data_IF_797917406873
#
_entry.id   IF_797917406873
#
_cell.length_a   1.000
_cell.length_b   1.000
_cell.length_c   1.000
_cell.angle_alpha   90.00
_cell.angle_beta   90.00
_cell.angle_gamma   90.00
#
_symmetry.space_group_name_H-M   'P 1'
#
loop_
_entity.id
_entity.type
_entity.pdbx_description
1 polymer ?
#
# COMPACT_ATOMS: atom_id res chain seq x y z
N UNK A 1 36.10 20.10 2.62
CA UNK A 1 35.04 19.19 2.60
C UNK A 1 34.02 19.02 3.99
N UNK A 2 33.19 18.67 3.58
CA UNK A 2 32.31 17.98 4.94
C UNK A 2 31.58 17.10 4.51
N UNK A 3 31.39 16.54 5.70
CA UNK A 3 31.42 14.98 5.58
C UNK A 3 30.49 14.76 7.15
N UNK A 4 29.30 14.44 6.75
CA UNK A 4 28.06 14.22 8.22
C UNK A 4 28.56 12.96 9.37
N UNK A 5 28.65 12.88 10.46
CA UNK A 5 28.24 11.67 10.89
C UNK A 5 27.20 11.09 10.84
N UNK A 6 27.09 9.92 11.54
CA UNK A 6 25.99 9.35 11.81
C UNK A 6 24.83 10.18 12.58
N UNK A 7 25.22 10.74 13.49
CA UNK A 7 24.12 11.75 14.36
C UNK A 7 23.52 12.84 13.28
N UNK A 8 24.65 13.64 12.32
CA UNK A 8 24.22 14.90 11.97
C UNK A 8 22.94 13.97 10.71
N UNK A 9 23.85 12.53 10.04
CA UNK A 9 23.01 12.40 8.90
C UNK A 9 21.14 12.28 9.66
N UNK A 10 21.21 11.08 11.01
CA UNK A 10 19.73 11.22 11.49
C UNK A 10 18.64 12.64 12.20
N UNK A 11 19.51 13.99 12.54
CA UNK A 11 19.36 14.84 12.97
C UNK A 11 18.77 16.22 11.56
N UNK A 12 19.47 15.65 10.53
CA UNK A 12 19.69 17.07 9.77
C UNK A 12 18.99 16.27 8.37
N UNK A 13 19.44 15.26 7.95
CA UNK A 13 18.62 14.74 6.41
C UNK A 13 17.21 14.21 6.77
N UNK A 14 16.50 14.23 4.99
CA UNK A 14 15.01 14.31 5.21
C UNK A 14 14.66 12.61 5.50
N UNK A 15 13.62 12.25 6.25
CA UNK A 15 12.95 11.86 6.78
C UNK A 15 11.61 11.14 5.40
N UNK A 16 11.23 9.62 5.32
CA UNK A 16 10.13 9.42 4.82
C UNK A 16 8.93 9.06 5.34
N UNK A 17 8.27 8.74 4.75
CA UNK A 17 6.41 7.83 5.01
C UNK A 17 6.10 9.14 6.12
N UNK A 18 5.88 9.45 7.02
CA UNK A 18 5.34 10.05 7.95
C UNK A 18 3.88 10.37 7.72
N UNK A 19 2.90 9.61 7.71
CA UNK A 19 1.34 9.65 7.28
C UNK A 19 0.30 9.05 8.27
N UNK A 20 -0.40 10.17 8.00
CA UNK A 20 -1.66 9.47 8.65
C UNK A 20 -2.71 9.27 8.28
N UNK A 21 -2.78 8.06 7.92
CA UNK A 21 -3.94 7.85 6.91
C UNK A 21 -5.34 6.66 7.48
N UNK A 22 -6.80 7.39 6.64
CA UNK A 22 -8.08 6.58 7.12
C UNK A 22 -8.11 6.24 5.86
N UNK A 23 -8.76 4.81 6.06
CA UNK A 23 -9.08 4.21 4.24
C UNK A 23 -10.45 3.10 4.52
N UNK A 24 -11.46 3.18 3.36
CA UNK A 24 -12.44 2.38 3.65
C UNK A 24 -13.03 2.11 2.08
N UNK A 25 -13.09 0.55 2.05
CA UNK A 25 -13.31 -0.04 0.83
C UNK A 25 -14.59 -0.48 0.82
N UNK A 26 -15.42 0.27 -0.28
CA UNK A 26 -17.01 -0.33 -0.22
C UNK A 26 -16.55 -1.92 -1.19
N UNK A 27 -17.72 -2.57 -0.90
CA UNK A 27 -17.82 -3.82 -1.91
C UNK A 27 -19.44 -4.21 -2.15
N UNK A 28 -19.66 -5.15 -2.98
CA UNK A 28 -21.13 -5.67 -3.01
C UNK A 28 -21.45 -7.22 -2.55
N UNK A 29 -22.41 -7.72 -2.76
CA UNK A 29 -22.73 -8.58 -2.26
C UNK A 29 -21.91 -10.45 -2.63
N UNK A 30 -20.89 -9.84 -4.01
CA UNK A 30 -20.55 -10.80 -4.59
C UNK A 30 -18.76 -10.50 -4.22
N UNK A 31 -18.41 -9.42 -3.52
CA UNK A 31 -17.48 -9.38 -2.90
C UNK A 31 -16.40 -8.52 -3.83
N UNK A 32 -17.17 -7.96 -5.12
CA UNK A 32 -16.46 -6.77 -6.05
C UNK A 32 -16.38 -5.48 -5.23
N UNK A 33 -14.69 -4.76 -5.22
CA UNK A 33 -14.14 -3.83 -4.82
C UNK A 33 -15.59 -2.81 -5.77
N UNK A 34 -16.07 -1.99 -5.10
CA UNK A 34 -16.63 -1.03 -5.74
C UNK A 34 -16.21 0.53 -5.31
N UNK A 35 -15.72 0.99 -4.35
CA UNK A 35 -14.91 2.21 -4.22
C UNK A 35 -13.73 2.34 -2.94
N UNK A 36 -12.70 3.28 -3.82
CA UNK A 36 -12.01 3.43 -2.41
C UNK A 36 -12.57 4.45 -1.67
N UNK A 37 -12.20 5.08 -0.46
CA UNK A 37 -12.42 6.56 0.14
C UNK A 37 -10.88 6.64 0.92
N UNK A 38 -10.45 7.80 0.75
CA UNK A 38 -8.85 7.22 1.62
C UNK A 38 -8.91 8.95 1.84
N UNK A 39 -8.38 9.56 3.08
CA UNK A 39 -8.22 10.62 4.16
C UNK A 39 -6.66 10.42 4.22
N UNK A 40 -5.98 11.33 4.41
CA UNK A 40 -4.45 11.30 4.67
C UNK A 40 -4.16 12.62 4.49
N UNK A 41 -3.52 12.72 5.88
CA UNK A 41 -2.47 13.30 6.63
C UNK A 41 -0.85 13.33 6.33
N UNK A 42 -0.35 14.23 5.69
CA UNK A 42 1.09 13.71 5.71
C UNK A 42 1.89 15.02 6.39
N UNK A 43 3.31 14.61 7.24
CA UNK A 43 3.75 15.06 7.69
C UNK A 43 4.77 15.73 6.46
N UNK A 44 4.90 17.03 6.33
CA UNK A 44 6.08 17.78 5.71
C UNK A 44 7.30 17.76 6.31
N UNK A 45 8.06 18.14 7.89
CA UNK A 45 8.62 18.60 8.56
C UNK A 45 8.06 20.60 8.59
N UNK A 46 9.48 20.64 8.82
CA UNK A 46 9.52 22.25 9.22
C UNK A 46 9.68 22.76 7.72
N UNK A 47 10.10 22.32 6.90
CA UNK A 47 10.03 23.13 5.40
C UNK A 47 9.48 21.92 4.30
N UNK A 48 9.70 22.66 3.58
CA UNK A 48 9.44 21.34 2.18
C UNK A 48 10.78 21.59 1.16
N UNK A 49 11.50 20.25 1.28
CA UNK A 49 12.39 19.69 0.47
C UNK A 49 12.33 19.81 -0.69
N UNK A 50 13.17 19.19 -1.54
CA UNK A 50 13.30 18.96 -2.96
C UNK A 50 11.66 18.62 -3.69
N UNK A 51 11.29 17.27 -3.07
CA UNK A 51 9.71 16.93 -3.84
C UNK A 51 8.66 17.28 -2.78
N UNK A 52 8.92 17.04 -1.40
CA UNK A 52 7.67 16.95 -0.38
C UNK A 52 6.67 16.85 -0.85
N UNK A 53 5.60 18.03 -0.77
CA UNK A 53 3.92 17.44 -0.80
C UNK A 53 3.58 16.62 -2.39
N UNK A 54 4.73 16.47 -3.21
CA UNK A 54 4.62 15.67 -4.48
C UNK A 54 5.19 14.14 -3.90
N UNK A 55 5.13 13.55 -2.91
CA UNK A 55 5.52 12.29 -2.63
C UNK A 55 3.95 11.79 -2.08
N UNK A 56 3.72 12.37 -1.32
CA UNK A 56 2.10 11.59 -0.71
C UNK A 56 1.02 12.02 -2.46
N UNK A 57 1.77 12.69 -3.04
CA UNK A 57 0.39 13.52 -3.97
C UNK A 57 0.38 12.16 -5.35
N UNK A 58 1.49 11.62 -5.46
CA UNK A 58 1.92 10.48 -6.25
C UNK A 58 1.24 9.44 -5.88
N UNK A 59 1.89 9.18 -4.47
CA UNK A 59 1.23 7.79 -3.69
C UNK A 59 -0.42 7.85 -3.97
N UNK A 60 -0.77 9.07 -3.33
CA UNK A 60 -2.26 8.78 -3.90
C UNK A 60 -2.62 8.64 -4.79
N UNK A 61 -2.44 9.00 -6.01
CA UNK A 61 -2.56 8.46 -7.37
C UNK A 61 -2.27 6.85 -7.39
N UNK A 62 -1.79 6.42 -6.97
CA UNK A 62 -1.35 5.08 -6.72
C UNK A 62 -2.30 4.10 -5.49
N UNK A 63 -3.37 4.84 -5.00
CA UNK A 63 -4.66 4.38 -3.76
C UNK A 63 -5.08 2.70 -4.61
N UNK A 64 -5.70 2.97 -5.83
CA UNK A 64 -6.52 1.74 -5.93
C UNK A 64 -5.70 0.67 -5.93
N UNK A 65 -4.02 0.52 -6.22
CA UNK A 65 -3.03 -0.38 -6.08
C UNK A 65 -3.42 -1.51 -7.37
N UNK A 66 -3.45 -2.49 -7.29
CA UNK A 66 -3.46 -3.44 -8.57
C UNK A 66 -4.71 -4.07 -8.65
N UNK A 67 -5.83 -2.78 -8.17
CA UNK A 67 -7.16 -3.70 -8.06
C UNK A 67 -8.26 -3.38 -9.46
N UNK A 68 -9.46 -3.84 -9.59
CA UNK A 68 -10.44 -2.60 -10.17
C UNK A 68 -11.31 -2.54 -9.15
N UNK A 69 -10.93 -0.96 -9.38
CA UNK A 69 -12.17 -0.06 -8.49
C UNK A 69 -12.39 0.86 -9.33
N UNK A 70 -13.74 0.92 -9.48
CA UNK A 70 -14.19 2.30 -10.36
C UNK A 70 -14.39 3.50 -9.65
N UNK A 71 -14.46 3.55 -8.65
CA UNK A 71 -14.70 4.46 -7.67
C UNK A 71 -13.69 5.17 -6.97
N UNK A 72 -12.94 6.22 -6.62
CA UNK A 72 -11.32 6.52 -6.05
C UNK A 72 -11.50 7.64 -5.60
N UNK A 73 -11.75 7.91 -4.04
CA UNK A 73 -11.69 9.56 -3.89
C UNK A 73 -10.63 9.56 -3.22
N UNK A 74 -9.53 10.44 -3.12
CA UNK A 74 -8.78 10.97 -2.24
C UNK A 74 -8.32 12.26 -2.03
N UNK A 75 -8.85 12.43 -0.17
CA UNK A 75 -8.12 13.99 0.47
C UNK A 75 -6.79 14.21 1.01
N UNK A 76 -5.89 14.82 0.40
CA UNK A 76 -4.52 14.95 1.12
C UNK A 76 -4.28 16.13 1.49
N UNK A 77 -3.76 16.38 2.83
CA UNK A 77 -3.59 17.45 3.43
C UNK A 77 -1.92 17.10 4.27
N UNK A 78 -1.06 18.02 3.52
CA UNK A 78 -0.03 17.98 4.00
C UNK A 78 -0.02 19.43 5.46
N UNK A 79 0.85 18.89 6.41
CA UNK A 79 1.26 19.66 7.41
C UNK A 79 2.47 19.83 7.92
N UNK A 80 2.69 21.28 8.23
CA UNK A 80 3.95 21.53 8.86
C UNK A 80 4.64 21.02 10.21
N UNK A 81 4.97 20.64 10.41
CA UNK A 81 5.56 20.37 11.86
C UNK A 81 7.57 20.76 12.45
N UNK A 82 7.33 20.54 13.92
CA UNK A 82 8.75 20.93 14.35
C UNK A 82 10.01 19.81 14.43
N UNK A 83 10.01 19.54 12.63
CA UNK A 83 11.02 18.26 12.79
C UNK A 83 11.92 18.36 11.10
N UNK A 84 13.09 17.82 10.93
CA UNK A 84 13.92 17.91 9.88
C UNK A 84 12.76 17.34 8.23
N UNK A 85 13.00 17.89 7.46
CA UNK A 85 11.92 17.45 6.28
C UNK A 85 11.91 15.91 5.71
N UNK A 86 10.27 15.84 5.59
CA UNK A 86 9.91 14.34 5.06
C UNK A 86 10.07 14.33 3.48
N UNK A 87 10.59 13.46 3.13
CA UNK A 87 11.05 13.30 1.35
C UNK A 87 10.68 11.81 1.22
N UNK A 88 11.06 12.17 -0.55
CA UNK A 88 11.37 10.41 -0.98
C UNK A 88 12.11 9.59 -0.33
N UNK A 89 11.59 8.96 0.46
CA UNK A 89 12.86 7.12 0.42
C UNK A 89 12.14 6.67 0.23
N UNK A 90 12.81 5.73 -0.90
CA UNK A 90 12.44 4.25 -1.70
C UNK A 90 11.20 4.22 -2.66
N UNK A 91 10.67 4.42 -3.52
CA UNK A 91 9.22 4.65 -4.05
C UNK A 91 8.40 5.31 -3.53
N UNK A 92 8.57 6.37 -3.08
CA UNK A 92 8.16 8.09 -3.25
C UNK A 92 6.36 7.80 -3.12
N UNK A 93 5.70 7.50 -1.86
CA UNK A 93 4.53 7.70 -1.89
C UNK A 93 4.21 6.24 -2.26
N UNK A 94 3.98 5.53 -3.07
CA UNK A 94 3.65 4.18 -3.76
C UNK A 94 4.34 3.12 -2.43
N UNK A 95 4.68 2.86 -1.33
CA UNK A 95 4.74 2.29 -0.34
C UNK A 95 3.73 2.36 0.22
N UNK A 96 3.54 3.70 0.84
CA UNK A 96 2.08 3.81 1.35
C UNK A 96 0.90 3.50 0.84
N UNK A 97 0.92 4.06 0.04
CA UNK A 97 -0.47 3.23 -0.90
C UNK A 97 -0.65 2.06 -0.86
N UNK A 98 0.38 1.27 -1.20
CA UNK A 98 0.28 0.29 -1.30
C UNK A 98 0.01 -0.82 0.39
N UNK A 99 0.98 -0.56 1.37
CA UNK A 99 0.49 -0.71 2.58
C UNK A 99 -0.93 -0.26 2.87
N UNK A 100 -1.59 0.98 2.21
CA UNK A 100 -2.74 0.63 3.01
C UNK A 100 -3.73 0.32 2.17
N UNK A 101 -4.19 0.21 0.96
CA UNK A 101 -5.14 -0.93 0.68
C UNK A 101 -4.89 -2.04 0.36
N UNK A 102 -3.48 -2.97 1.24
CA UNK A 102 -3.25 -4.20 1.32
C UNK A 102 -3.44 -5.10 2.91
N UNK A 103 -3.37 -3.66 3.88
CA UNK A 103 -4.08 -3.94 5.27
C UNK A 103 -5.72 -4.03 4.76
N UNK A 104 -6.38 -3.34 3.91
CA UNK A 104 -7.95 -2.61 4.09
C UNK A 104 -8.24 -3.76 3.49
N UNK A 105 -7.90 -4.46 2.35
CA UNK A 105 -8.15 -6.23 1.81
C UNK A 105 -8.30 -7.15 2.85
N UNK A 106 -6.78 -6.90 3.78
CA UNK A 106 -6.84 -8.46 4.70
C UNK A 106 -7.85 -7.88 5.64
N UNK A 107 -7.99 -6.96 6.33
CA UNK A 107 -9.02 -6.13 7.31
C UNK A 107 -10.09 -6.43 6.44
N UNK A 108 -11.25 -6.20 5.21
CA UNK A 108 -12.13 -6.92 4.31
C UNK A 108 -12.22 -8.42 4.90
N UNK A 109 -11.47 -8.66 4.31
CA UNK A 109 -11.24 -10.42 3.86
C UNK A 109 -11.28 -11.30 5.35
N UNK A 110 -11.34 -10.67 6.56
CA UNK A 110 -11.31 -10.75 7.97
C UNK A 110 -12.79 -10.88 7.95
N UNK A 111 -13.65 -9.31 8.17
CA UNK A 111 -14.59 -8.91 7.64
C UNK A 111 -15.25 -10.62 7.06
N UNK A 112 -15.17 -10.59 6.05
CA UNK A 112 -16.02 -11.33 5.39
C UNK A 112 -15.70 -12.97 5.35
N UNK A 113 -15.18 -13.16 6.38
CA UNK A 113 -14.48 -14.44 6.80
C UNK A 113 -14.19 -15.47 5.46
N UNK A 114 -13.30 -15.10 4.20
CA UNK A 114 -13.18 -15.21 3.43
C UNK A 114 -11.02 -15.27 3.22
N UNK A 115 -10.62 -16.19 2.51
CA UNK A 115 -9.08 -16.16 2.34
C UNK A 115 -8.89 -15.28 2.04
N UNK A 116 -7.98 -14.39 1.93
CA UNK A 116 -7.48 -12.66 1.83
C UNK A 116 -6.92 -12.95 0.40
N UNK A 117 -6.18 -14.10 -0.42
CA UNK A 117 -5.84 -14.38 -1.35
C UNK A 117 -7.19 -14.59 -2.78
N UNK A 118 -8.32 -15.09 -2.18
CA UNK A 118 -9.23 -15.23 -3.13
C UNK A 118 -9.14 -14.16 -3.23
N UNK A 119 -10.20 -12.91 -2.02
CA UNK A 119 -10.47 -12.11 -2.31
C UNK A 119 -9.85 -11.26 -3.06
N UNK A 120 -8.24 -11.01 -3.15
CA UNK A 120 -7.22 -10.09 -4.00
C UNK A 120 -7.52 -10.90 -5.78
N UNK A 121 -7.60 -12.31 -5.63
CA UNK A 121 -7.73 -12.70 -6.95
C UNK A 121 -9.29 -12.33 -7.86
N UNK A 122 -10.23 -11.95 -6.72
CA UNK A 122 -11.87 -11.73 -7.31
C UNK A 122 -11.20 -9.89 -8.14
N UNK A 123 -10.68 -9.03 -7.15
CA UNK A 123 -10.59 -8.24 -7.87
C UNK A 123 -9.16 -7.33 -8.54
N UNK A 124 -8.46 -8.05 -9.13
CA UNK A 124 -7.57 -8.04 -9.64
C UNK A 124 -8.29 -7.30 -11.11
N UNK A 125 -7.47 -6.24 -11.37
CA UNK A 125 -7.01 -5.72 -12.64
C UNK A 125 -6.72 -6.89 -13.87
N UNK A 126 -7.79 -7.24 -14.79
CA UNK A 126 -7.29 -8.39 -15.64
C UNK A 126 -6.32 -8.36 -16.80
N UNK A 127 -5.00 -9.06 -16.95
CA UNK A 127 -4.55 -9.07 -18.41
C UNK A 127 -5.33 -8.39 -19.22
N UNK A 128 -5.93 -9.00 -19.67
CA UNK A 128 -7.09 -8.70 -21.20
C UNK A 128 -7.73 -7.38 -21.02
N UNK A 129 -7.63 -6.49 -19.87
CA UNK A 129 -7.97 -5.58 -19.35
C UNK A 129 -6.71 -4.28 -19.83
N UNK A 130 -5.87 -4.95 -19.98
CA UNK A 130 -4.52 -3.34 -20.24
C UNK A 130 -4.64 -3.28 -21.89
N UNK A 131 -4.27 -2.09 -21.99
CA UNK A 131 -3.90 -1.21 -20.20
C UNK A 131 -4.64 -0.24 -19.89
N UNK A 132 -4.76 -0.70 -18.82
CA UNK A 132 -5.70 0.13 -17.65
C UNK A 132 -5.80 0.97 -17.18
N UNK A 133 -6.54 2.64 -17.02
CA UNK A 133 -6.78 3.41 -16.51
C UNK A 133 -7.09 3.06 -15.36
N UNK A 134 -6.54 3.47 -14.36
CA UNK A 134 -6.96 3.27 -12.75
C UNK A 134 -8.09 4.63 -12.60
N UNK A 135 -9.13 5.03 -11.27
CA UNK A 135 -9.81 5.44 -10.70
C UNK A 135 -9.44 6.86 -10.60
N UNK A 136 -7.67 7.11 -10.53
CA UNK A 136 -6.77 7.99 -10.24
C UNK A 136 -6.08 8.68 -11.49
N UNK A 137 -6.81 7.96 -12.41
CA UNK A 137 -6.22 8.78 -13.67
C UNK A 137 -4.41 7.98 -14.19
N UNK A 138 -4.03 6.64 -13.21
CA UNK A 138 -2.91 6.41 -13.72
C UNK A 138 -3.36 4.97 -14.76
N UNK A 139 -2.43 5.35 -15.99
CA UNK A 139 -2.15 3.93 -16.83
C UNK A 139 -1.51 2.91 -16.35
N UNK A 140 -1.82 1.95 -16.27
CA UNK A 140 -1.29 0.41 -16.03
C UNK A 140 -0.62 -0.37 -17.79
N UNK A 141 0.38 -0.76 -18.44
CA UNK A 141 0.77 -0.76 -19.56
C UNK A 141 0.30 -2.49 -19.49
N UNK A 142 1.20 -3.08 -18.39
CA UNK A 142 0.75 -4.61 -18.82
C UNK A 142 0.65 -5.32 -17.00
N UNK A 143 0.14 -6.47 -17.10
CA UNK A 143 0.32 -7.08 -16.08
C UNK A 143 -0.65 -8.24 -15.81
N UNK A 144 0.09 -9.51 -15.10
CA UNK A 144 -1.17 -10.28 -14.61
C UNK A 144 -0.43 -11.03 -13.47
N UNK A 145 -1.23 -10.03 -12.67
CA UNK A 145 -1.17 -10.12 -11.12
C UNK A 145 -1.89 -11.17 -10.25
N UNK A 146 -2.71 -11.92 -11.26
CA UNK A 146 -3.16 -13.26 -10.21
C UNK A 146 -2.44 -14.34 -10.93
N UNK A 147 -1.59 -14.26 -11.46
CA UNK A 147 0.01 -15.30 -11.90
C UNK A 147 0.94 -15.05 -11.19
N UNK A 148 1.33 -13.57 -11.18
CA UNK A 148 2.59 -13.44 -10.27
C UNK A 148 2.01 -13.47 -8.62
N UNK A 149 0.99 -13.82 -7.74
CA UNK A 149 0.33 -14.39 -6.91
C UNK A 149 0.47 -15.92 -7.14
N UNK A 150 -0.27 -16.16 -7.67
CA UNK A 150 -0.07 -17.76 -8.19
C UNK A 150 1.86 -18.44 -7.77
N UNK A 151 2.57 -17.62 -8.71
CA UNK A 151 4.14 -18.12 -8.45
C UNK A 151 4.80 -17.88 -6.66
N UNK A 152 4.01 -16.69 -6.73
CA UNK A 152 4.66 -16.63 -5.28
C UNK A 152 3.91 -17.55 -4.00
N UNK A 153 2.78 -17.74 -4.52
CA UNK A 153 2.22 -19.12 -3.37
C UNK A 153 2.95 -20.18 -3.83
N UNK A 154 3.31 -20.73 -4.77
CA UNK A 154 4.05 -22.07 -5.09
C UNK A 154 5.21 -21.83 -4.51
N UNK A 155 6.07 -20.75 -4.88
CA UNK A 155 7.46 -20.54 -4.11
C UNK A 155 7.76 -20.70 -2.65
N UNK A 156 6.38 -19.85 -2.13
CA UNK A 156 6.41 -20.09 -0.80
C UNK A 156 5.67 -20.79 0.41
N UNK A 157 5.11 -22.11 -0.88
CA UNK A 157 4.49 -23.44 -0.19
C UNK A 157 3.08 -23.03 0.75
N UNK A 158 2.43 -21.55 0.24
CA UNK A 158 1.24 -21.15 0.39
C UNK A 158 0.39 -22.46 1.36
N UNK A 159 0.10 -23.35 0.30
CA UNK A 159 -0.84 -24.78 1.03
C UNK A 159 0.01 -25.42 2.25
N UNK A 160 0.91 -25.62 2.07
CA UNK A 160 2.02 -26.19 3.69
C UNK A 160 1.37 -24.98 4.69
N UNK A 161 1.22 -23.61 4.58
CA UNK A 161 1.16 -22.75 5.48
C UNK A 161 0.64 -23.16 6.98
N UNK A 162 -0.68 -23.92 6.57
CA UNK A 162 -1.91 -24.13 7.87
C UNK A 162 -0.73 -25.31 8.61
N UNK A 163 0.11 -26.03 8.25
CA UNK A 163 1.04 -26.87 8.85
C UNK A 163 2.06 -26.10 9.76
N UNK A 164 2.28 -25.80 8.84
CA UNK A 164 3.94 -24.51 9.30
C UNK A 164 2.92 -23.84 10.77
N UNK A 165 2.13 -23.03 10.37
CA UNK A 165 1.63 -22.37 11.49
C UNK A 165 1.52 -23.14 12.60
N UNK A 166 0.45 -24.37 12.85
CA UNK A 166 0.25 -25.31 13.52
C UNK A 166 1.47 -25.52 14.73
N UNK A 167 2.48 -25.88 13.78
CA UNK A 167 4.29 -26.29 14.51
C UNK A 167 4.97 -25.01 15.23
N UNK A 168 4.43 -23.88 14.54
CA UNK A 168 5.10 -22.61 15.26
C UNK A 168 4.06 -22.66 16.50
N UNK A 169 3.02 -22.88 16.48
CA UNK A 169 2.34 -22.45 18.01
C UNK A 169 3.03 -23.24 18.92
N UNK A 170 3.03 -24.44 18.80
CA UNK A 170 3.77 -25.58 19.10
C UNK A 170 4.60 -24.95 20.59
N UNK A 171 5.11 -23.87 19.51
CA UNK A 171 6.60 -23.58 19.84
C UNK A 171 7.08 -22.44 20.46
N UNK A 172 5.36 -21.97 20.55
CA UNK A 172 5.08 -20.83 20.96
C UNK A 172 5.65 -19.27 20.45
N UNK A 173 5.61 -19.95 19.04
CA UNK A 173 5.87 -18.88 17.98
C UNK A 173 4.74 -18.51 17.16
N UNK A 174 4.66 -17.34 16.53
CA UNK A 174 3.34 -16.35 15.86
C UNK A 174 2.94 -16.49 14.27
N UNK A 175 3.91 -17.35 13.82
CA UNK A 175 3.80 -17.44 12.34
C UNK A 175 4.47 -18.73 11.82
N UNK A 176 3.67 -19.30 10.74
CA UNK A 176 4.30 -20.61 10.21
C UNK A 176 5.34 -20.19 9.33
#
# INVERSE_FOLDING_TARGET
>A
SWIADRSEHFLGDAQGRDNVTMARLALDKRHRFLALDVDLVADMGAYLSMYAPYIPYIGAGMSPGIYDIAACHVRLRAVYTNTVPVDAYRGAGRPEAAYVIERLVDAAARELEVAPDALRRRNFVKPSAMPYQTATGKNYDSGDFAAHMQRAQEIADWAGFRARLAQSKKAGRLRG
#
